data_IF_220144779050
#
_entry.id   IF_220144779050
#
_cell.length_a   1.000
_cell.length_b   1.000
_cell.length_c   1.000
_cell.angle_alpha   90.00
_cell.angle_beta   90.00
_cell.angle_gamma   90.00
#
_symmetry.space_group_name_H-M   'P 1'
#
loop_
_entity.id
_entity.type
_entity.pdbx_description
1 polymer ?
#
# COMPACT_ATOMS: atom_id res chain seq x y z
N UNK A 1 4.21 29.46 -51.75
CA UNK A 1 4.66 28.17 -52.22
C UNK A 1 5.86 29.23 -51.22
N UNK A 2 6.49 28.07 -49.81
CA UNK A 2 6.49 26.76 -49.38
C UNK A 2 6.30 26.74 -48.39
N UNK A 3 6.04 25.13 -47.48
CA UNK A 3 5.60 25.51 -45.88
C UNK A 3 7.17 24.90 -45.08
N UNK A 4 7.38 24.25 -44.22
CA UNK A 4 8.10 23.31 -43.78
C UNK A 4 9.52 24.06 -42.67
N UNK A 5 9.59 23.63 -41.68
CA UNK A 5 9.36 23.20 -40.46
C UNK A 5 9.75 23.58 -38.78
N UNK A 6 9.32 23.92 -38.14
CA UNK A 6 8.79 22.88 -37.20
C UNK A 6 10.06 22.60 -36.14
N UNK A 7 10.48 23.39 -35.07
CA UNK A 7 11.41 22.80 -34.01
C UNK A 7 10.65 23.33 -32.73
N UNK A 8 9.44 22.73 -32.27
CA UNK A 8 8.79 23.07 -31.27
C UNK A 8 9.65 22.02 -30.11
N UNK A 9 10.62 22.82 -29.55
CA UNK A 9 11.04 21.84 -28.75
C UNK A 9 10.34 21.36 -27.34
N UNK A 10 9.63 20.77 -27.11
CA UNK A 10 8.77 19.54 -26.01
C UNK A 10 9.18 19.15 -25.33
N UNK A 11 9.61 20.14 -24.32
CA UNK A 11 10.29 19.77 -22.69
C UNK A 11 9.12 18.72 -22.39
N UNK A 12 9.37 17.54 -22.70
CA UNK A 12 8.57 16.71 -21.76
C UNK A 12 8.74 16.23 -20.65
N UNK A 13 8.45 17.01 -19.90
CA UNK A 13 8.90 16.71 -17.78
C UNK A 13 7.73 15.38 -18.03
N UNK A 14 8.52 15.03 -17.29
CA UNK A 14 8.30 13.32 -16.75
C UNK A 14 8.08 13.32 -15.50
N UNK A 15 6.25 14.16 -15.48
CA UNK A 15 5.85 14.07 -14.08
C UNK A 15 5.62 12.60 -13.74
N UNK A 16 7.10 11.80 -12.65
CA UNK A 16 7.03 10.72 -12.40
C UNK A 16 5.41 9.95 -12.19
N UNK A 17 4.72 8.75 -11.58
CA UNK A 17 3.88 8.57 -10.83
C UNK A 17 4.33 8.57 -9.38
N UNK A 18 3.97 9.67 -8.97
CA UNK A 18 4.01 9.42 -7.23
C UNK A 18 3.20 8.83 -7.23
N UNK A 19 4.13 7.66 -6.00
CA UNK A 19 3.01 6.74 -4.86
C UNK A 19 2.03 7.60 -4.61
N UNK A 20 0.69 7.28 -4.55
CA UNK A 20 -0.67 8.02 -3.78
C UNK A 20 -0.36 8.02 -2.64
N UNK A 21 -0.32 9.12 -1.52
CA UNK A 21 0.13 9.62 -0.48
C UNK A 21 -0.28 8.43 0.16
N UNK A 22 0.29 7.85 1.32
CA UNK A 22 0.00 6.81 1.95
C UNK A 22 -1.21 7.15 3.33
N UNK A 23 -1.06 8.41 3.57
CA UNK A 23 -2.33 8.88 4.14
C UNK A 23 -3.25 9.91 3.90
N UNK A 24 -4.11 9.31 3.92
CA UNK A 24 -5.52 9.59 3.22
C UNK A 24 -6.76 8.95 3.67
N UNK A 25 -8.09 9.49 3.82
CA UNK A 25 -9.27 8.77 4.20
C UNK A 25 -9.65 7.94 3.63
N UNK A 26 -9.85 6.78 4.02
CA UNK A 26 -10.51 5.60 3.55
C UNK A 26 -11.78 5.65 2.78
N UNK A 27 -11.71 5.17 2.00
CA UNK A 27 -12.83 5.06 0.74
C UNK A 27 -13.79 3.60 1.05
N UNK A 28 -14.69 3.50 1.34
CA UNK A 28 -15.05 2.08 1.46
C UNK A 28 -14.79 0.72 2.05
N UNK A 29 -14.14 1.42 3.66
CA UNK A 29 -12.95 0.17 3.95
C UNK A 29 -12.23 -0.17 3.25
N UNK A 30 -11.63 1.00 2.26
CA UNK A 30 -10.13 0.18 1.82
C UNK A 30 -9.26 1.04 2.26
N UNK A 31 -7.83 0.91 2.05
CA UNK A 31 -6.30 2.13 2.66
C UNK A 31 -7.02 3.17 2.94
N UNK A 32 -6.40 3.71 4.25
CA UNK A 32 -6.54 5.34 4.68
C UNK A 32 -6.68 5.05 6.33
N UNK A 33 -7.21 5.83 7.03
CA UNK A 33 -7.68 6.09 8.21
C UNK A 33 -9.49 6.36 8.22
N UNK A 34 -9.40 5.57 9.04
CA UNK A 34 -10.93 6.15 9.24
C UNK A 34 -11.37 6.53 10.70
N UNK A 35 -12.66 7.10 11.18
CA UNK A 35 -12.49 7.75 12.75
C UNK A 35 -13.91 7.21 13.01
N UNK A 36 -14.40 6.37 14.29
CA UNK A 36 -15.21 6.52 14.60
C UNK A 36 -15.83 7.07 16.25
N UNK A 37 -16.49 7.66 16.08
CA UNK A 37 -17.54 8.21 17.78
C UNK A 37 -17.56 7.30 18.63
N UNK A 38 -16.93 7.11 19.62
CA UNK A 38 -17.32 6.01 20.60
C UNK A 38 -18.59 6.63 22.01
N UNK A 39 -17.77 7.86 22.35
CA UNK A 39 -18.90 8.69 23.04
C UNK A 39 -18.20 10.37 23.24
N UNK A 40 -18.48 11.09 23.81
CA UNK A 40 -18.58 12.58 23.36
C UNK A 40 -16.92 12.90 23.35
N UNK A 41 -16.14 12.59 24.07
CA UNK A 41 -14.84 12.42 24.24
C UNK A 41 -14.36 11.34 23.58
N UNK A 42 -14.73 10.20 23.78
CA UNK A 42 -13.60 9.05 23.38
C UNK A 42 -14.01 8.99 21.55
N UNK A 43 -12.59 8.62 21.16
CA UNK A 43 -13.06 7.97 19.56
C UNK A 43 -12.27 6.81 19.07
N UNK A 44 -12.62 5.70 18.31
CA UNK A 44 -11.77 4.89 17.74
C UNK A 44 -11.12 5.97 16.06
N UNK A 45 -9.84 5.36 16.03
CA UNK A 45 -9.17 5.97 14.78
C UNK A 45 -8.58 5.21 14.52
N UNK A 46 -8.60 3.99 13.26
CA UNK A 46 -8.12 3.24 12.38
C UNK A 46 -7.62 3.43 11.21
N UNK A 47 -6.20 2.78 11.13
CA UNK A 47 -5.36 3.45 9.60
C UNK A 47 -4.75 1.94 9.33
N UNK A 48 -5.21 2.14 7.74
CA UNK A 48 -4.82 0.55 7.25
C UNK A 48 -4.21 1.03 5.93
N UNK A 49 -2.60 0.29 6.03
CA UNK A 49 -1.47 0.43 4.91
C UNK A 49 -1.59 -0.58 4.48
N UNK A 50 -0.95 -0.43 3.12
CA UNK A 50 0.17 -1.41 2.65
C UNK A 50 1.27 -1.55 3.03
N UNK A 51 2.09 -2.55 3.17
CA UNK A 51 3.71 -3.24 3.66
C UNK A 51 3.45 -3.59 5.18
N UNK A 52 4.35 -3.89 5.61
CA UNK A 52 4.47 -4.43 7.16
C UNK A 52 5.41 -3.37 8.21
N UNK A 53 5.01 -2.17 7.94
CA UNK A 53 6.36 -1.25 9.04
C UNK A 53 4.96 -0.72 9.50
N UNK A 54 4.73 -1.47 11.00
CA UNK A 54 4.42 -0.84 12.37
C UNK A 54 4.24 0.20 13.05
N UNK A 55 5.60 0.68 12.68
CA UNK A 55 5.99 2.67 13.44
C UNK A 55 5.06 3.12 12.40
N UNK A 56 5.15 3.05 10.65
CA UNK A 56 4.77 3.98 10.07
C UNK A 56 3.29 4.07 10.14
N UNK A 57 2.78 2.78 10.35
CA UNK A 57 1.00 2.68 10.36
C UNK A 57 0.54 3.43 11.30
N UNK A 58 1.21 3.00 12.88
CA UNK A 58 1.06 3.73 14.29
C UNK A 58 1.24 5.25 14.19
N UNK A 59 2.50 5.89 13.64
CA UNK A 59 2.35 7.15 13.37
C UNK A 59 1.24 7.63 12.73
N UNK A 60 1.09 7.76 11.40
CA UNK A 60 -0.45 7.72 10.86
C UNK A 60 -1.82 7.64 11.66
N UNK A 61 -1.56 6.65 12.67
CA UNK A 61 -2.84 6.56 13.46
C UNK A 61 -2.74 7.57 14.49
N UNK A 62 -1.72 7.85 15.50
CA UNK A 62 -1.30 8.77 16.21
C UNK A 62 -1.15 10.37 15.57
N UNK A 63 -0.73 10.96 14.47
CA UNK A 63 -1.39 11.86 13.92
C UNK A 63 -2.24 12.23 13.56
N UNK A 64 -3.46 11.11 12.67
CA UNK A 64 -4.80 11.20 13.03
C UNK A 64 -5.49 11.57 14.30
N UNK A 65 -5.36 11.03 15.15
CA UNK A 65 -5.71 10.95 16.49
C UNK A 65 -5.37 12.64 16.51
N UNK A 66 -4.10 13.17 16.46
CA UNK A 66 -4.01 14.46 16.68
C UNK A 66 -5.00 15.34 15.95
N UNK A 67 -5.03 15.25 14.68
CA UNK A 67 -5.61 16.26 13.74
C UNK A 67 -7.01 16.20 14.51
N UNK A 68 -7.80 14.90 14.46
CA UNK A 68 -8.87 14.71 15.28
C UNK A 68 -9.39 15.31 16.69
N UNK A 69 -8.06 15.48 17.36
CA UNK A 69 -8.42 16.28 18.82
C UNK A 69 -8.23 17.66 18.82
N UNK A 70 -7.82 18.39 17.58
CA UNK A 70 -7.47 19.74 16.87
C UNK A 70 -9.06 19.87 16.38
N UNK A 71 -9.70 19.55 15.78
CA UNK A 71 -10.66 19.62 15.09
C UNK A 71 -12.04 19.60 15.54
N UNK A 72 -11.63 18.75 16.85
CA UNK A 72 -12.97 18.61 18.18
C UNK A 72 -12.73 20.36 18.67
N UNK A 73 -11.41 20.64 19.20
CA UNK A 73 -10.96 21.85 19.95
C UNK A 73 -10.64 21.50 21.15
N UNK A 74 -10.39 20.22 21.48
CA UNK A 74 -9.54 19.65 22.59
C UNK A 74 -7.93 19.95 22.12
N UNK A 75 -7.04 20.10 23.31
CA UNK A 75 -5.61 20.05 23.81
C UNK A 75 -5.14 19.29 23.63
N UNK A 76 -5.58 17.92 24.03
CA UNK A 76 -4.75 16.73 24.40
C UNK A 76 -5.56 15.41 24.05
N UNK A 77 -4.90 14.29 24.17
CA UNK A 77 -5.61 12.78 24.01
C UNK A 77 -4.84 12.01 24.25
N UNK A 78 -5.66 11.12 25.34
CA UNK A 78 -4.87 10.03 25.82
C UNK A 78 -5.29 8.39 24.60
N UNK A 79 -4.37 8.00 24.89
CA UNK A 79 -4.85 6.59 24.17
C UNK A 79 -4.99 5.51 25.54
N UNK A 80 -6.41 5.13 24.81
CA UNK A 80 -6.36 3.80 26.21
C UNK A 80 -6.29 2.71 26.23
N UNK A 81 -6.10 2.54 24.83
CA UNK A 81 -6.00 0.94 23.77
C UNK A 81 -5.39 1.20 22.69
N UNK A 82 -4.78 0.36 22.36
CA UNK A 82 -3.90 0.07 20.86
C UNK A 82 -3.42 -1.38 20.59
N UNK A 83 -3.68 -1.44 19.11
CA UNK A 83 -3.70 -2.67 18.63
C UNK A 83 -3.04 -2.20 16.76
N UNK A 84 -1.98 -3.20 16.66
CA UNK A 84 -1.40 -3.30 15.15
C UNK A 84 -1.08 -4.59 15.29
N UNK A 85 -2.01 -4.88 13.97
CA UNK A 85 -2.27 -5.99 13.09
C UNK A 85 -1.20 -5.46 11.74
N UNK A 86 -1.14 -7.38 11.30
CA UNK A 86 0.39 -7.44 10.50
C UNK A 86 -0.46 -8.58 9.56
N UNK A 87 -1.24 -7.88 8.87
CA UNK A 87 -2.22 -9.24 7.66
C UNK A 87 -1.07 -10.07 7.01
N UNK A 88 -0.58 -11.13 6.95
CA UNK A 88 0.38 -11.57 5.87
C UNK A 88 -0.87 -12.20 4.97
N UNK A 89 -1.23 -11.80 4.02
CA UNK A 89 -1.84 -12.44 2.52
C UNK A 89 -1.17 -13.66 2.22
N UNK A 90 -2.25 -14.66 2.35
CA UNK A 90 -0.93 -15.95 1.89
C UNK A 90 -0.71 -15.91 0.40
N UNK A 91 0.49 -16.68 0.25
CA UNK A 91 0.46 -16.67 -1.67
C UNK A 91 -0.58 -17.26 -2.17
N UNK A 92 -1.71 -16.85 -2.65
CA UNK A 92 -2.59 -16.94 -3.26
C UNK A 92 -2.46 -18.07 -4.94
N UNK A 93 -2.28 -19.63 -4.58
CA UNK A 93 -1.98 -20.39 -5.44
C UNK A 93 -3.53 -20.68 -6.31
N UNK A 94 -3.13 -19.76 -7.50
CA UNK A 94 -4.14 -19.94 -8.96
C UNK A 94 -3.88 -21.22 -9.38
N UNK A 95 -4.54 -21.96 -9.70
CA UNK A 95 -4.23 -22.76 -10.79
C UNK A 95 -4.30 -22.21 -12.21
N UNK A 96 -3.14 -22.23 -13.05
CA UNK A 96 -3.33 -21.66 -14.45
C UNK A 96 -3.44 -23.43 -15.66
N UNK A 97 -3.91 -22.42 -16.56
CA UNK A 97 -4.16 -23.32 -17.59
C UNK A 97 -3.74 -22.67 -18.80
N UNK A 98 -1.96 -23.03 -19.60
CA UNK A 98 -1.11 -22.68 -20.57
C UNK A 98 -1.46 -23.17 -21.81
N UNK A 99 -0.80 -22.66 -22.84
CA UNK A 99 -0.50 -22.82 -23.76
C UNK A 99 1.15 -22.64 -23.90
N UNK A 100 2.12 -23.76 -23.64
CA UNK A 100 3.35 -23.64 -24.37
C UNK A 100 4.06 -23.77 -25.78
N UNK A 101 4.48 -23.18 -26.37
CA UNK A 101 5.11 -23.24 -27.44
C UNK A 101 6.15 -23.77 -27.58
N UNK A 102 6.87 -25.38 -27.72
CA UNK A 102 8.12 -25.53 -27.53
C UNK A 102 8.66 -26.45 -28.81
N UNK A 103 9.95 -26.31 -29.00
CA UNK A 103 10.70 -26.85 -30.40
C UNK A 103 10.96 -28.37 -29.99
N UNK A 104 10.45 -28.78 -31.09
CA UNK A 104 10.41 -30.26 -30.94
C UNK A 104 11.79 -30.92 -31.54
N UNK A 105 12.95 -31.26 -31.26
CA UNK A 105 14.05 -31.70 -32.05
C UNK A 105 14.11 -32.77 -32.73
N UNK A 106 13.92 -32.73 -33.84
CA UNK A 106 13.76 -34.77 -34.60
C UNK A 106 14.97 -34.59 -35.53
N UNK A 107 15.34 -35.59 -35.30
CA UNK A 107 16.78 -36.48 -36.23
C UNK A 107 16.61 -36.90 -36.64
N UNK A 108 16.54 -37.44 -38.43
CA UNK A 108 15.99 -38.16 -38.99
C UNK A 108 17.39 -38.92 -39.67
N UNK A 109 17.66 -39.73 -39.66
CA UNK A 109 18.39 -40.57 -40.08
C UNK A 109 18.39 -41.67 -41.46
N UNK A 110 19.13 -41.19 -42.03
CA UNK A 110 18.91 -42.31 -43.37
C UNK A 110 20.82 -42.94 -43.31
N UNK A 111 20.40 -44.06 -44.23
CA UNK A 111 21.63 -44.71 -44.24
C UNK A 111 23.03 -44.24 -44.38
N UNK A 112 23.02 -43.10 -44.69
CA UNK A 112 24.62 -42.09 -45.02
C UNK A 112 24.40 -41.36 -44.64
N UNK A 113 23.57 -40.68 -44.10
CA UNK A 113 23.38 -38.98 -43.67
C UNK A 113 22.54 -38.83 -42.48
N UNK A 114 22.61 -38.18 -41.70
CA UNK A 114 21.45 -37.63 -40.76
C UNK A 114 21.09 -36.08 -40.53
N UNK A 115 19.95 -35.81 -40.46
CA UNK A 115 18.95 -34.52 -40.60
C UNK A 115 18.71 -33.99 -39.30
N UNK A 116 18.98 -32.95 -38.56
CA UNK A 116 18.05 -32.64 -37.16
C UNK A 116 17.63 -31.40 -38.30
N UNK A 117 15.77 -31.35 -37.48
CA UNK A 117 15.11 -30.15 -37.51
C UNK A 117 14.22 -29.56 -36.46
N UNK A 118 14.03 -28.64 -36.04
CA UNK A 118 12.92 -27.97 -35.33
C UNK A 118 11.83 -27.89 -35.81
N UNK A 119 10.85 -28.62 -35.43
CA UNK A 119 9.34 -28.24 -35.14
C UNK A 119 8.91 -27.58 -34.15
N UNK A 120 8.36 -26.61 -34.32
CA UNK A 120 7.71 -25.53 -33.11
C UNK A 120 6.23 -27.02 -32.83
N UNK A 121 6.04 -27.38 -31.52
CA UNK A 121 5.05 -27.82 -31.07
C UNK A 121 4.26 -27.19 -29.73
N UNK A 122 3.07 -27.03 -30.05
CA UNK A 122 1.92 -26.26 -29.11
C UNK A 122 1.32 -27.73 -28.26
N UNK A 123 2.17 -27.25 -26.79
CA UNK A 123 1.45 -28.10 -25.74
C UNK A 123 1.02 -27.66 -24.87
N UNK A 124 -0.27 -28.40 -24.35
CA UNK A 124 -1.24 -27.87 -23.33
C UNK A 124 -0.55 -27.93 -21.95
N UNK A 125 -0.42 -27.20 -21.14
CA UNK A 125 0.58 -26.98 -19.61
C UNK A 125 -0.54 -26.80 -19.00
N UNK A 126 -0.74 -27.77 -17.71
CA UNK A 126 -1.59 -27.13 -16.59
C UNK A 126 -0.60 -27.15 -15.14
N UNK A 127 -0.41 -26.17 -14.81
CA UNK A 127 0.18 -26.21 -13.73
C UNK A 127 -0.33 -25.29 -12.42
N UNK A 128 0.17 -25.53 -11.21
CA UNK A 128 0.04 -24.59 -9.88
C UNK A 128 1.36 -23.24 -10.25
N UNK A 129 0.77 -22.01 -10.11
CA UNK A 129 1.87 -21.16 -10.15
C UNK A 129 1.61 -20.74 -8.74
N UNK A 130 2.92 -20.58 -8.27
CA UNK A 130 3.27 -20.24 -6.72
C UNK A 130 3.89 -18.81 -6.97
N UNK A 131 3.49 -18.24 -7.62
CA UNK A 131 4.00 -16.92 -7.63
C UNK A 131 3.17 -15.67 -7.09
N UNK A 132 2.24 -15.54 -6.01
CA UNK A 132 1.35 -14.81 -5.57
C UNK A 132 2.42 -13.49 -4.89
N UNK A 133 1.97 -12.37 -5.53
CA UNK A 133 2.25 -10.76 -4.95
C UNK A 133 1.73 -11.25 -3.45
N UNK A 134 3.07 -11.64 -2.39
CA UNK A 134 2.52 -10.75 -1.11
C UNK A 134 2.07 -9.61 -0.95
N UNK A 135 0.66 -9.01 -0.93
CA UNK A 135 0.71 -7.82 -0.42
C UNK A 135 0.32 -8.37 1.25
N UNK A 136 1.66 -7.31 1.83
CA UNK A 136 1.31 -7.32 3.89
C UNK A 136 0.45 -6.07 3.34
N UNK A 137 -0.94 -6.28 4.40
CA UNK A 137 -2.04 -5.40 4.48
C UNK A 137 -1.04 -5.02 6.73
N UNK A 138 -1.42 -3.82 7.04
CA UNK A 138 -0.93 -3.21 8.02
C UNK A 138 -2.26 -2.94 8.33
N UNK A 139 -2.63 -3.00 9.80
CA UNK A 139 -3.79 -2.08 10.82
C UNK A 139 -3.33 -1.84 11.89
N UNK A 140 -3.68 -0.56 12.05
CA UNK A 140 -3.44 0.08 13.32
C UNK A 140 -4.70 0.82 13.76
N UNK A 141 -5.09 0.21 15.09
CA UNK A 141 -6.13 0.31 15.88
C UNK A 141 -6.02 1.37 17.04
N UNK A 142 -5.90 2.92 17.35
CA UNK A 142 -6.31 3.34 18.64
C UNK A 142 -7.56 3.58 18.58
N UNK A 143 -7.80 3.81 20.40
CA UNK A 143 -8.52 4.03 21.14
C UNK A 143 -8.55 5.63 21.80
N UNK A 144 -8.84 6.52 21.94
CA UNK A 144 -8.33 7.77 22.29
C UNK A 144 -9.26 8.50 23.19
N UNK A 145 -8.87 8.82 24.08
CA UNK A 145 -9.95 9.95 24.82
C UNK A 145 -9.16 11.67 25.37
N UNK A 146 -10.17 11.93 23.92
CA UNK A 146 -9.46 13.47 24.63
C UNK A 146 -10.20 14.82 25.67
N UNK A 147 -9.18 16.00 25.78
CA UNK A 147 -9.71 16.45 27.20
C UNK A 147 -9.32 17.69 26.92
N UNK A 148 -9.51 18.49 27.52
CA UNK A 148 -8.94 20.51 27.53
C UNK A 148 -8.24 20.23 28.52
N UNK A 149 -7.28 21.44 28.75
CA UNK A 149 -6.66 22.57 29.80
C UNK A 149 -5.20 21.58 30.27
N UNK A 150 -5.55 20.98 31.64
CA UNK A 150 -4.14 20.74 32.04
C UNK A 150 -4.16 19.16 31.90
N UNK A 151 -3.26 18.65 30.83
CA UNK A 151 -2.64 17.43 30.19
C UNK A 151 -2.79 16.57 31.51
N UNK A 152 -3.16 15.44 31.65
CA UNK A 152 -2.83 14.15 33.11
C UNK A 152 -1.43 13.83 32.35
N UNK A 153 -0.87 13.49 33.98
CA UNK A 153 0.45 12.97 34.02
C UNK A 153 0.50 11.50 33.89
N UNK A 154 -0.12 11.17 32.52
CA UNK A 154 0.11 9.47 32.07
C UNK A 154 0.98 9.04 30.91
N UNK A 155 1.40 8.26 31.09
CA UNK A 155 2.87 8.27 29.67
C UNK A 155 1.94 7.83 28.49
N UNK A 156 0.85 7.73 28.57
CA UNK A 156 -0.36 7.59 27.25
C UNK A 156 -0.70 8.98 26.91
N UNK A 157 -0.18 10.29 27.48
CA UNK A 157 -0.85 11.58 27.29
C UNK A 157 -0.10 11.93 26.09
N UNK A 158 -0.16 12.54 25.71
CA UNK A 158 -0.25 13.57 24.05
C UNK A 158 -0.79 14.50 24.45
N UNK A 159 -0.07 15.61 24.00
CA UNK A 159 -0.10 17.30 22.98
C UNK A 159 -0.57 16.58 22.13
N UNK A 160 -2.01 17.35 21.10
CA UNK A 160 -2.26 17.06 19.83
C UNK A 160 -1.46 17.83 18.76
N UNK A 161 -0.76 19.30 19.46
CA UNK A 161 0.02 20.21 18.66
C UNK A 161 1.45 19.59 18.33
N UNK A 162 2.01 19.06 19.52
CA UNK A 162 2.88 18.66 19.25
C UNK A 162 3.55 17.08 18.47
N UNK A 163 2.44 16.76 18.70
CA UNK A 163 2.29 14.96 17.87
C UNK A 163 1.85 15.18 16.07
N UNK A 164 1.30 16.53 16.05
CA UNK A 164 0.67 16.68 14.83
C UNK A 164 1.90 17.57 14.18
N UNK A 165 3.03 18.26 14.48
CA UNK A 165 3.58 19.06 14.09
C UNK A 165 4.95 17.70 13.69
N UNK A 166 5.02 16.59 14.56
CA UNK A 166 6.21 16.20 14.61
C UNK A 166 6.08 14.83 13.59
N UNK A 167 4.58 14.17 13.81
CA UNK A 167 4.45 13.05 12.85
C UNK A 167 3.53 13.50 11.42
N UNK A 168 3.46 14.86 11.02
CA UNK A 168 2.98 15.15 9.78
C UNK A 168 3.67 14.32 9.03
N UNK A 169 2.61 13.51 7.92
CA UNK A 169 3.52 13.03 6.55
C UNK A 169 4.41 14.06 5.60
N UNK A 170 5.38 13.16 4.99
CA UNK A 170 5.90 13.94 4.06
C UNK A 170 5.17 13.81 2.93
N UNK A 171 3.70 14.47 2.80
CA UNK A 171 3.37 15.22 0.95
C UNK A 171 4.09 15.19 0.33
N UNK A 172 5.38 14.14 0.23
CA UNK A 172 5.89 14.77 -1.76
C UNK A 172 4.95 14.56 -2.41
N UNK A 173 4.69 15.93 -3.20
CA UNK A 173 4.04 16.41 -4.03
C UNK A 173 4.95 16.01 -5.11
#
# INVERSE_FOLDING_TARGET
MKTKFIAFLAAIVMTGCASQPDYRQASNGGFGYTESKLSETQYRVHFKGRGSDKSKAMDYAMYRSAELTLLKGYDWFVVTDRETMVDKERVQTSPQVGFSQRYARVTECGVITCRTSYHPTTQFESGIFVGGSQKSEIESILNIEMGKGTRPTSATSFDAREISNNLKPDTES
#
